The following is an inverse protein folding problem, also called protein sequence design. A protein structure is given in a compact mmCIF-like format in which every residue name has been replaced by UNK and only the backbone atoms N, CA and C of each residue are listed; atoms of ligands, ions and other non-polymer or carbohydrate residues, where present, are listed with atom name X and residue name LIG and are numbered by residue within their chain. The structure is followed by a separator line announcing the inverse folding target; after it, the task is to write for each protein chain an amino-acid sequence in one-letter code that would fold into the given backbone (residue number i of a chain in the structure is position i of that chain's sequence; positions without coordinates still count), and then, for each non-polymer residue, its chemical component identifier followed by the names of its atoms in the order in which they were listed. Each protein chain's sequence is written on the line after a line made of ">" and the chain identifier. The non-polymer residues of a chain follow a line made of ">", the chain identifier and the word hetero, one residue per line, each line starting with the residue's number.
data_IF_023460281123
#
_entry.id   IF_023460281123
#
_cell.length_a   1.000
_cell.length_b   1.000
_cell.length_c   1.000
_cell.angle_alpha   90.00
_cell.angle_beta   90.00
_cell.angle_gamma   90.00
#
_symmetry.space_group_name_H-M   'P 1'
#
loop_
_entity.id
_entity.type
_entity.pdbx_description
1 polymer ?
#
# COMPACT_ATOMS: atom_id res chain seq x y z
N UNK A 1 32.69 -15.61 -30.30
CA UNK A 1 31.62 -15.11 -29.00
C UNK A 1 30.06 -14.94 -29.32
N UNK A 2 29.05 -16.03 -29.29
CA UNK A 2 27.69 -16.51 -29.21
C UNK A 2 27.30 -14.78 -28.86
N UNK A 3 26.45 -14.28 -29.34
CA UNK A 3 25.96 -12.65 -28.57
C UNK A 3 24.98 -13.70 -28.10
N UNK A 4 24.71 -14.04 -26.40
CA UNK A 4 23.47 -14.04 -26.10
C UNK A 4 22.36 -13.64 -26.23
N UNK A 5 21.28 -13.11 -27.40
CA UNK A 5 20.37 -12.74 -27.74
C UNK A 5 19.73 -12.38 -26.30
N UNK A 6 19.29 -11.42 -25.61
CA UNK A 6 19.02 -11.33 -24.39
C UNK A 6 17.18 -11.31 -25.16
N UNK A 7 16.57 -11.76 -23.94
CA UNK A 7 14.82 -11.79 -24.28
C UNK A 7 14.09 -9.96 -24.21
N UNK A 8 13.36 -9.69 -24.91
CA UNK A 8 13.39 -8.24 -24.84
C UNK A 8 11.51 -8.09 -24.48
N UNK A 9 11.27 -7.36 -23.58
CA UNK A 9 9.94 -7.20 -22.99
C UNK A 9 9.81 -5.49 -22.94
N UNK A 10 8.30 -5.55 -23.30
CA UNK A 10 7.85 -4.24 -23.71
C UNK A 10 6.53 -3.70 -22.53
N UNK A 11 6.70 -2.60 -21.77
CA UNK A 11 5.97 -2.31 -21.04
C UNK A 11 4.82 -1.19 -21.60
N UNK A 12 3.73 -1.66 -21.51
CA UNK A 12 2.80 -0.22 -21.77
C UNK A 12 2.11 0.34 -20.62
N UNK A 13 2.59 1.70 -20.51
CA UNK A 13 2.20 2.08 -19.14
C UNK A 13 3.24 1.87 -17.75
N UNK A 14 4.54 2.00 -18.11
CA UNK A 14 5.77 1.62 -17.30
C UNK A 14 5.91 2.28 -16.41
N UNK A 15 5.47 3.93 -16.32
CA UNK A 15 5.61 4.63 -15.40
C UNK A 15 4.33 4.56 -14.35
N UNK A 16 3.76 3.44 -14.02
CA UNK A 16 2.40 2.94 -12.81
C UNK A 16 3.64 2.55 -11.78
N UNK A 17 3.33 2.82 -10.63
CA UNK A 17 3.97 2.72 -9.55
C UNK A 17 4.02 0.88 -9.20
N UNK A 18 3.06 0.20 -9.54
CA UNK A 18 3.19 -1.57 -9.81
C UNK A 18 4.47 -1.84 -10.85
N UNK A 19 4.05 -1.24 -12.09
CA UNK A 19 4.45 -1.73 -12.63
C UNK A 19 6.27 -1.03 -13.32
N UNK A 20 6.67 0.24 -12.66
CA UNK A 20 7.69 0.45 -12.86
C UNK A 20 9.06 -1.20 -12.08
N UNK A 21 8.66 -1.13 -11.01
CA UNK A 21 9.48 -2.12 -9.95
C UNK A 21 9.56 -3.70 -10.95
N UNK A 22 8.12 -4.47 -11.45
CA UNK A 22 7.74 -5.44 -12.02
C UNK A 22 8.91 -4.96 -13.17
N UNK A 23 9.47 -3.79 -14.05
CA UNK A 23 10.40 -3.70 -15.30
C UNK A 23 11.50 -3.75 -14.79
N UNK A 24 11.57 -3.33 -13.62
CA UNK A 24 13.14 -3.78 -13.35
C UNK A 24 13.21 -5.12 -12.50
N UNK A 25 12.71 -5.99 -11.76
CA UNK A 25 12.42 -6.99 -11.90
C UNK A 25 12.88 -8.22 -13.08
N UNK A 26 12.40 -7.74 -14.01
CA UNK A 26 13.05 -8.34 -15.78
C UNK A 26 13.83 -8.31 -15.84
N UNK A 27 14.90 -7.05 -15.87
CA UNK A 27 15.91 -6.32 -15.88
C UNK A 27 17.12 -6.53 -15.45
N UNK A 28 16.62 -7.03 -13.94
CA UNK A 28 17.70 -8.09 -12.92
C UNK A 28 17.73 -9.67 -13.39
N UNK A 29 16.86 -9.60 -14.19
CA UNK A 29 16.90 -10.94 -14.76
C UNK A 29 17.53 -11.27 -16.32
N UNK A 30 18.00 -10.18 -16.10
CA UNK A 30 18.85 -10.00 -17.66
C UNK A 30 17.69 -9.99 -19.16
N UNK A 31 16.88 -9.29 -19.11
CA UNK A 31 16.13 -9.19 -20.25
C UNK A 31 16.70 -7.61 -20.43
N UNK A 32 16.06 -7.26 -22.00
CA UNK A 32 16.01 -6.22 -22.67
C UNK A 32 14.46 -5.75 -22.23
N UNK A 33 14.44 -4.34 -21.47
CA UNK A 33 13.30 -3.65 -20.86
C UNK A 33 12.89 -2.57 -21.69
N UNK A 34 11.75 -2.14 -22.15
CA UNK A 34 11.55 -1.11 -22.63
C UNK A 34 10.10 -0.56 -22.34
N UNK A 35 9.66 0.70 -22.43
CA UNK A 35 8.51 0.51 -22.09
C UNK A 35 7.84 2.34 -22.42
N UNK A 36 6.64 2.53 -22.48
CA UNK A 36 6.02 3.95 -22.88
C UNK A 36 4.96 3.78 -21.58
N UNK A 37 4.71 5.50 -21.33
CA UNK A 37 3.83 6.24 -20.54
C UNK A 37 3.07 6.92 -21.21
N UNK A 38 1.72 7.44 -21.20
CA UNK A 38 1.08 8.85 -21.30
C UNK A 38 2.12 9.70 -20.58
N UNK A 39 2.51 9.91 -19.88
CA UNK A 39 3.04 11.04 -18.39
C UNK A 39 3.86 10.11 -17.61
N UNK A 40 5.09 10.95 -17.19
CA UNK A 40 6.67 10.07 -16.96
C UNK A 40 7.03 11.34 -15.50
N UNK A 41 6.64 11.48 -14.67
CA UNK A 41 6.69 12.38 -13.36
C UNK A 41 7.97 11.43 -12.65
N UNK A 42 8.44 12.30 -11.51
CA UNK A 42 8.78 11.93 -10.31
C UNK A 42 8.08 11.29 -9.26
N UNK A 43 8.17 10.50 -8.60
CA UNK A 43 9.81 9.79 -8.65
C UNK A 43 9.96 8.70 -9.41
N UNK A 44 8.89 8.13 -9.97
CA UNK A 44 9.01 7.06 -11.02
C UNK A 44 9.70 6.94 -12.61
N UNK A 45 9.62 7.87 -12.51
CA UNK A 45 10.30 8.51 -14.07
C UNK A 45 12.28 9.00 -13.00
N UNK A 46 12.39 8.84 -12.16
CA UNK A 46 13.72 8.89 -11.49
C UNK A 46 14.27 7.33 -11.05
N UNK A 47 12.99 7.05 -10.75
CA UNK A 47 13.56 5.46 -10.51
C UNK A 47 13.69 4.73 -11.90
N UNK A 48 13.22 4.56 -12.91
CA UNK A 48 13.52 4.32 -14.23
C UNK A 48 14.68 4.06 -14.83
N UNK A 49 15.56 6.40 -14.49
CA UNK A 49 16.57 6.47 -15.36
C UNK A 49 17.79 5.78 -14.01
N UNK A 50 17.52 6.00 -12.72
CA UNK A 50 18.61 5.76 -12.24
C UNK A 50 19.09 3.86 -12.22
N UNK A 51 17.55 3.04 -12.52
CA UNK A 51 17.68 1.85 -13.19
C UNK A 51 17.90 1.41 -14.74
N UNK A 52 18.54 2.94 -15.40
CA UNK A 52 19.11 2.22 -16.76
C UNK A 52 17.88 1.63 -17.61
N UNK A 53 16.36 1.92 -16.86
CA UNK A 53 15.07 1.27 -18.09
C UNK A 53 15.31 2.25 -19.28
N UNK A 54 14.84 1.67 -20.50
CA UNK A 54 14.84 2.54 -21.96
C UNK A 54 13.23 2.78 -21.70
N UNK A 55 12.64 3.87 -22.22
CA UNK A 55 11.30 4.31 -21.46
C UNK A 55 11.38 5.73 -22.57
N UNK A 56 9.89 5.97 -23.24
CA UNK A 56 9.32 7.31 -23.92
C UNK A 56 8.26 7.65 -23.77
N UNK A 57 7.93 9.17 -23.58
CA UNK A 57 6.58 9.54 -23.51
C UNK A 57 5.95 8.75 -24.23
N UNK A 58 4.28 9.06 -24.48
CA UNK A 58 3.33 8.74 -25.54
C UNK A 58 3.60 7.44 -25.84
N UNK A 59 2.28 6.92 -26.79
CA UNK A 59 2.29 6.00 -27.15
C UNK A 59 2.73 6.04 -28.84
N UNK A 60 3.46 4.92 -29.13
CA UNK A 60 4.34 5.20 -30.81
C UNK A 60 4.73 3.63 -30.76
N UNK A 61 3.79 2.90 -31.54
CA UNK A 61 3.70 1.69 -32.43
C UNK A 61 5.03 1.22 -32.91
N UNK A 62 6.09 2.65 -33.38
CA UNK A 62 7.53 2.70 -34.18
C UNK A 62 8.35 2.61 -33.92
N UNK A 63 8.22 2.67 -32.46
CA UNK A 63 8.94 2.38 -31.41
C UNK A 63 9.20 1.47 -30.58
N UNK A 64 7.90 0.56 -30.63
CA UNK A 64 8.07 -0.91 -29.30
C UNK A 64 9.04 -2.07 -29.73
N UNK A 65 9.48 -1.73 -31.01
CA UNK A 65 10.85 -2.54 -31.91
C UNK A 65 10.27 -4.36 -31.51
N UNK A 66 10.83 -5.26 -31.88
CA UNK A 66 10.39 -6.58 -31.56
C UNK A 66 10.55 -7.09 -30.29
N UNK A 67 9.27 -6.93 -29.53
CA UNK A 67 9.50 -7.69 -28.19
C UNK A 67 9.55 -8.96 -28.87
N UNK A 68 9.86 -9.92 -27.43
CA UNK A 68 9.07 -11.26 -27.19
C UNK A 68 7.61 -11.44 -26.44
N UNK A 69 7.77 -10.26 -25.75
CA UNK A 69 6.52 -10.75 -25.07
C UNK A 69 6.10 -8.79 -24.57
N UNK A 70 4.67 -8.48 -24.00
CA UNK A 70 4.52 -7.44 -23.41
C UNK A 70 3.76 -7.41 -22.19
N UNK A 71 3.88 -6.10 -21.53
CA UNK A 71 2.96 -6.55 -20.27
C UNK A 71 2.17 -5.06 -20.13
N UNK A 72 1.08 -5.37 -19.85
CA UNK A 72 -0.06 -4.15 -20.69
C UNK A 72 -0.32 -3.35 -19.02
N UNK A 73 -0.61 -2.16 -18.73
CA UNK A 73 -1.14 -1.38 -17.32
C UNK A 73 -2.61 -1.91 -17.52
N UNK A 74 -3.10 -1.74 -16.27
CA UNK A 74 -4.53 -2.08 -16.07
C UNK A 74 -5.37 -0.80 -16.39
N UNK A 75 -4.89 0.75 -16.58
CA UNK A 75 -5.40 1.53 -17.15
C UNK A 75 -5.26 1.86 -18.55
N UNK A 76 -5.08 0.96 -19.31
CA UNK A 76 -4.28 0.93 -20.85
C UNK A 76 -5.47 0.56 -21.29
N UNK A 77 -5.72 1.91 -22.61
CA UNK A 77 -7.24 1.24 -23.00
C UNK A 77 -7.14 0.35 -24.35
N UNK A 78 -8.12 -0.59 -24.51
CA UNK A 78 -7.99 -1.74 -25.55
C UNK A 78 -7.94 -1.05 -27.06
N UNK A 79 -8.15 0.18 -27.15
CA UNK A 79 -7.76 1.03 -28.45
C UNK A 79 -6.40 1.88 -28.35
N UNK A 80 -5.75 1.55 -27.62
CA UNK A 80 -4.28 2.02 -26.92
C UNK A 80 -3.77 1.57 -28.60
N UNK A 81 -2.73 2.71 -29.28
CA UNK A 81 -1.96 2.41 -30.68
C UNK A 81 -1.05 1.32 -30.25
N UNK A 82 -0.17 1.40 -29.27
CA UNK A 82 0.73 0.52 -28.58
C UNK A 82 0.55 -0.82 -28.65
N UNK A 83 -0.62 -1.07 -27.81
CA UNK A 83 -1.55 -2.27 -27.66
C UNK A 83 -2.18 -2.89 -29.02
N UNK A 84 -2.68 -2.06 -29.67
CA UNK A 84 -3.30 -2.60 -30.81
C UNK A 84 -2.38 -3.57 -31.93
N UNK A 85 -1.04 -2.96 -31.67
CA UNK A 85 0.36 -3.00 -32.96
C UNK A 85 0.81 -4.16 -32.21
N UNK A 86 1.16 -4.28 -31.15
CA UNK A 86 1.19 -5.91 -30.12
C UNK A 86 0.44 -6.80 -30.84
N UNK A 87 -0.99 -6.73 -30.93
CA UNK A 87 -1.92 -7.79 -31.17
C UNK A 87 -2.04 -7.73 -32.08
N UNK A 88 -2.16 -6.98 -33.29
CA UNK A 88 -1.69 -7.16 -34.63
C UNK A 88 -0.47 -8.35 -35.39
N UNK A 89 0.71 -7.83 -34.35
CA UNK A 89 1.80 -8.45 -34.92
C UNK A 89 1.82 -9.78 -34.40
N UNK A 90 0.88 -10.52 -33.17
CA UNK A 90 0.82 -11.36 -32.76
C UNK A 90 1.90 -11.59 -31.47
N UNK A 91 2.67 -10.45 -31.44
CA UNK A 91 3.46 -10.53 -29.64
C UNK A 91 2.55 -10.87 -28.82
N UNK A 92 2.67 -11.84 -28.27
CA UNK A 92 2.65 -12.26 -26.62
C UNK A 92 2.20 -11.01 -25.77
N UNK A 93 1.00 -10.98 -25.27
CA UNK A 93 0.65 -10.08 -24.14
C UNK A 93 0.37 -10.90 -22.23
N UNK A 94 0.67 -10.08 -21.58
CA UNK A 94 0.13 -10.43 -20.45
C UNK A 94 -0.03 -8.90 -19.21
N UNK A 95 -1.66 -9.31 -18.58
CA UNK A 95 -1.66 -8.32 -17.81
C UNK A 95 -0.81 -7.68 -16.71
N UNK A 96 -0.39 -7.31 -15.83
CA UNK A 96 0.74 -6.89 -14.90
C UNK A 96 0.32 -8.09 -13.86
N UNK A 97 -0.82 -8.82 -12.92
CA UNK A 97 -0.64 -9.88 -12.20
C UNK A 97 -0.71 -11.18 -13.22
N UNK A 98 -0.74 -11.13 -14.07
CA UNK A 98 -0.24 -12.57 -14.83
C UNK A 98 1.34 -12.39 -15.07
N UNK A 99 1.79 -11.79 -15.23
CA UNK A 99 3.62 -11.17 -15.05
C UNK A 99 4.07 -11.38 -13.85
N UNK A 100 3.46 -11.25 -12.90
CA UNK A 100 3.34 -11.38 -11.70
C UNK A 100 3.12 -13.55 -11.50
N UNK A 101 1.94 -13.36 -11.62
CA UNK A 101 1.42 -15.01 -11.72
C UNK A 101 3.10 -15.96 -12.15
N UNK A 102 3.55 -15.55 -13.20
CA UNK A 102 4.77 -16.14 -14.07
C UNK A 102 6.14 -16.50 -13.37
N UNK A 103 6.47 -15.23 -12.74
CA UNK A 103 7.14 -14.88 -12.39
C UNK A 103 7.81 -14.59 -10.55
N UNK A 104 7.02 -14.68 -10.00
CA UNK A 104 7.09 -13.97 -8.79
C UNK A 104 6.56 -15.00 -8.12
N UNK A 105 4.86 -15.40 -8.60
CA UNK A 105 4.13 -16.26 -7.66
C UNK A 105 5.02 -17.84 -7.35
N UNK A 106 5.18 -18.59 -6.43
CA UNK A 106 6.17 -19.91 -6.08
C UNK A 106 4.78 -20.47 -5.56
N UNK A 107 5.44 -21.96 -5.33
CA UNK A 107 4.10 -23.40 -4.83
C UNK A 107 3.61 -22.84 -3.41
N UNK A 108 4.57 -22.45 -2.90
CA UNK A 108 4.32 -21.73 -1.09
C UNK A 108 4.02 -20.09 -1.49
N UNK A 109 2.81 -20.19 -1.70
CA UNK A 109 2.45 -18.43 -2.04
C UNK A 109 1.50 -18.04 -1.11
N UNK A 110 1.81 -16.83 -0.19
CA UNK A 110 1.34 -15.94 0.34
C UNK A 110 0.56 -14.70 0.10
N UNK A 111 -0.65 -14.74 -0.02
CA UNK A 111 -0.94 -13.55 -0.01
C UNK A 111 -1.49 -12.84 0.83
N UNK A 112 -1.66 -11.60 1.02
CA UNK A 112 -2.02 -10.81 1.95
C UNK A 112 -3.01 -9.54 1.40
N UNK A 113 -4.23 -10.38 1.62
CA UNK A 113 -5.46 -9.13 0.75
C UNK A 113 -6.46 -8.49 2.19
N UNK A 114 -7.23 -7.69 1.72
CA UNK A 114 -8.39 -6.84 2.81
C UNK A 114 -8.27 -5.52 2.51
N UNK A 115 -8.99 -4.59 3.61
CA UNK A 115 -8.96 -3.23 2.47
C UNK A 115 -7.96 -2.43 3.22
N UNK A 116 -7.24 -2.80 4.29
CA UNK A 116 -6.72 -2.24 4.99
C UNK A 116 -5.08 -2.43 5.68
N UNK A 117 -4.00 -1.99 5.68
CA UNK A 117 -2.72 -2.85 6.46
C UNK A 117 -1.72 -3.51 5.62
N UNK A 118 -2.29 -4.12 4.60
CA UNK A 118 -1.81 -4.89 3.04
C UNK A 118 -0.27 -4.65 3.26
N UNK A 119 -0.24 -3.71 2.50
CA UNK A 119 1.04 -3.21 2.48
C UNK A 119 2.41 -3.56 3.20
N UNK A 120 2.16 -2.98 4.67
CA UNK A 120 2.81 -3.58 5.92
C UNK A 120 3.22 -4.96 6.01
N UNK A 121 2.20 -5.00 6.02
CA UNK A 121 1.90 -6.58 6.61
C UNK A 121 2.28 -7.76 5.40
N UNK A 122 2.65 -7.43 4.43
CA UNK A 122 3.23 -7.91 2.90
C UNK A 122 4.92 -7.55 3.39
N UNK A 123 5.59 -6.51 3.90
CA UNK A 123 6.78 -5.99 4.18
C UNK A 123 7.24 -6.77 5.49
N UNK A 124 6.19 -6.90 6.48
CA UNK A 124 7.04 -7.40 7.11
C UNK A 124 7.28 -9.31 7.20
N UNK A 125 6.29 -9.72 6.07
CA UNK A 125 6.17 -11.01 6.15
C UNK A 125 7.05 -11.53 5.19
N UNK A 126 7.57 -10.84 4.13
CA UNK A 126 8.96 -10.86 3.50
C UNK A 126 10.16 -10.45 4.31
N UNK A 127 10.14 -9.89 5.50
CA UNK A 127 11.18 -9.65 5.82
C UNK A 127 11.04 -10.46 7.41
N UNK A 128 10.32 -11.14 7.60
CA UNK A 128 10.22 -12.59 8.09
C UNK A 128 11.04 -13.76 7.50
N UNK A 129 10.33 -14.06 6.16
CA UNK A 129 10.74 -14.90 5.41
C UNK A 129 12.27 -14.54 5.01
N UNK A 130 13.28 -13.65 5.16
CA UNK A 130 14.48 -13.32 4.92
C UNK A 130 15.29 -13.46 5.96
N UNK A 131 14.41 -13.03 6.90
CA UNK A 131 15.24 -13.15 8.38
C UNK A 131 15.19 -14.65 8.54
N UNK A 132 14.31 -15.30 8.17
CA UNK A 132 14.48 -16.98 8.41
C UNK A 132 16.00 -17.78 7.25
N UNK A 133 16.07 -17.26 6.47
CA UNK A 133 17.05 -17.73 5.32
C UNK A 133 16.23 -18.17 4.16
N UNK A 134 14.88 -17.93 4.32
CA UNK A 134 13.81 -18.36 2.94
C UNK A 134 13.73 -17.60 1.52
N UNK A 135 14.42 -16.61 1.63
CA UNK A 135 14.64 -15.96 0.72
C UNK A 135 13.58 -15.58 -0.19
N UNK A 136 12.37 -14.86 0.03
CA UNK A 136 11.00 -15.31 -0.85
C UNK A 136 11.38 -14.67 -2.01
N UNK A 137 10.42 -15.27 -2.94
CA UNK A 137 10.20 -13.41 -3.80
C UNK A 137 9.08 -12.96 -3.36
N UNK A 138 8.99 -11.49 -3.46
CA UNK A 138 7.70 -10.44 -3.04
C UNK A 138 7.43 -9.77 -4.24
N UNK A 139 6.21 -8.89 -3.80
CA UNK A 139 5.46 -7.76 -4.18
C UNK A 139 5.13 -7.36 -3.25
N UNK A 140 5.20 -6.26 -2.77
CA UNK A 140 4.50 -5.00 -2.03
C UNK A 140 4.32 -3.47 -2.67
N UNK A 141 2.92 -3.52 -2.23
CA UNK A 141 2.69 -2.17 -2.45
C UNK A 141 3.23 -0.90 -2.29
N UNK A 142 4.30 -0.62 -1.69
CA UNK A 142 5.01 0.24 -1.59
C UNK A 142 6.40 -0.08 -1.29
N UNK A 143 7.27 1.10 -1.33
CA UNK A 143 8.77 1.01 -0.80
C UNK A 143 8.91 0.38 0.71
N UNK A 144 9.14 -0.66 0.64
CA UNK A 144 10.29 -1.36 1.83
C UNK A 144 11.38 -1.13 1.87
N UNK A 145 11.26 -0.64 3.35
CA UNK A 145 12.90 -0.07 3.82
C UNK A 145 13.64 -0.81 4.06
N UNK A 146 13.45 -2.64 4.28
CA UNK A 146 14.53 -3.12 4.65
C UNK A 146 15.00 -4.22 3.20
N UNK A 147 14.20 -3.32 2.24
CA UNK A 147 14.93 -4.56 0.40
C UNK A 147 15.26 -3.07 -0.41
N UNK A 148 15.91 -3.26 -0.97
CA UNK A 148 16.53 -2.21 -2.15
C UNK A 148 15.07 -1.79 -2.93
N UNK A 149 14.38 -2.67 -3.33
CA UNK A 149 13.39 -2.80 -4.25
C UNK A 149 11.81 -3.34 -3.47
N UNK A 150 10.78 -3.07 -4.33
CA UNK A 150 9.29 -3.47 -4.01
C UNK A 150 8.63 -5.09 -4.48
N UNK A 151 9.42 -4.74 -5.72
CA UNK A 151 9.22 -6.40 -6.14
C UNK A 151 10.40 -7.31 -6.12
N UNK A 152 10.52 -8.34 -5.99
CA UNK A 152 11.95 -9.10 -6.33
C UNK A 152 11.62 -11.04 -6.74
N UNK A 153 12.26 -11.73 -7.77
CA UNK A 153 11.75 -12.82 -7.71
C UNK A 153 13.00 -13.58 -7.66
N UNK A 154 13.05 -14.64 -6.64
CA UNK A 154 14.16 -15.61 -6.47
C UNK A 154 13.94 -16.99 -6.85
N UNK A 155 14.54 -17.67 -6.92
CA UNK A 155 14.74 -19.50 -6.81
C UNK A 155 13.58 -20.02 -5.81
N UNK A 156 13.71 -19.71 -4.43
CA UNK A 156 13.01 -19.84 -3.86
C UNK A 156 11.49 -20.52 -3.86
N UNK A 157 11.30 -21.57 -3.03
CA UNK A 157 9.62 -21.93 -3.20
C UNK A 157 8.77 -21.18 -2.78
N UNK A 158 8.84 -19.89 -2.00
CA UNK A 158 7.99 -19.36 -1.21
C UNK A 158 7.88 -17.89 -2.18
N UNK A 159 6.46 -17.30 -2.00
CA UNK A 159 6.46 -16.05 -2.47
C UNK A 159 5.39 -15.09 -1.64
N UNK A 160 5.40 -13.97 -1.55
CA UNK A 160 4.77 -13.17 -0.52
C UNK A 160 3.99 -12.02 -1.15
N UNK A 161 2.75 -12.19 -1.86
CA UNK A 161 2.61 -10.78 -2.66
C UNK A 161 1.03 -10.21 -1.99
N UNK A 162 0.81 -8.75 -2.02
CA UNK A 162 0.09 -7.99 -1.92
C UNK A 162 -0.93 -8.39 -2.88
N UNK A 163 -2.33 -8.76 -2.07
CA UNK A 163 -3.44 -9.11 -3.10
C UNK A 163 -4.54 -7.83 -2.57
N UNK A 164 -4.29 -6.95 -4.43
CA UNK A 164 -5.08 -6.52 -4.58
C UNK A 164 -6.52 -6.59 -5.18
N UNK A 165 -7.55 -6.23 -4.40
CA UNK A 165 -8.61 -5.97 -5.26
C UNK A 165 -9.27 -5.34 -6.49
N UNK A 166 -8.19 -3.89 -7.07
CA UNK A 166 -8.39 -3.89 -8.71
C UNK A 166 -9.02 -4.59 -9.71
N UNK A 167 -9.41 -4.40 -10.75
CA UNK A 167 -9.76 -4.79 -11.58
C UNK A 167 -7.61 -5.18 -12.61
N UNK A 168 -7.68 -6.19 -12.96
CA UNK A 168 -6.42 -6.63 -13.79
C UNK A 168 -6.03 -5.91 -14.68
N UNK A 169 -7.03 -5.44 -15.58
CA UNK A 169 -7.01 -5.37 -17.15
C UNK A 169 -8.07 -4.60 -17.71
N UNK A 170 -8.16 -4.08 -18.63
CA UNK A 170 -9.53 -3.74 -19.24
C UNK A 170 -10.18 -5.46 -20.09
N UNK A 171 -9.36 -5.81 -20.70
CA UNK A 171 -9.80 -7.41 -21.17
C UNK A 171 -10.35 -7.94 -20.41
N UNK A 172 -9.80 -8.39 -18.92
CA UNK A 172 -10.02 -8.95 -18.27
C UNK A 172 -10.56 -8.31 -16.78
N UNK A 173 -11.61 -7.76 -16.15
CA UNK A 173 -11.27 -7.07 -15.48
C UNK A 173 -11.79 -7.26 -13.56
N UNK A 174 -11.19 -9.09 -13.69
CA UNK A 174 -11.54 -9.53 -12.12
C UNK A 174 -10.22 -9.00 -11.58
N UNK A 175 -10.42 -9.28 -10.24
CA UNK A 175 -9.47 -8.58 -9.33
C UNK A 175 -8.52 -9.57 -9.11
N UNK A 176 -7.29 -8.26 -9.32
CA UNK A 176 -6.12 -8.56 -9.28
C UNK A 176 -5.14 -9.69 -8.33
N UNK A 177 -5.32 -10.08 -7.20
CA UNK A 177 -5.69 -11.49 -6.50
C UNK A 177 -5.71 -12.34 -7.06
N UNK A 178 -6.94 -12.61 -7.79
CA UNK A 178 -7.78 -14.17 -8.72
C UNK A 178 -5.98 -15.16 -9.34
N UNK A 179 -5.15 -13.93 -9.75
CA UNK A 179 -3.83 -14.49 -10.61
C UNK A 179 -3.32 -15.38 -9.54
N UNK A 180 -3.68 -14.99 -8.21
CA UNK A 180 -2.37 -15.31 -7.43
C UNK A 180 -2.45 -16.53 -6.52
N UNK A 181 -3.67 -17.15 -7.10
CA UNK A 181 -3.74 -18.67 -5.99
C UNK A 181 -2.56 -19.24 -4.66
N UNK A 182 -3.50 -18.37 -3.65
CA UNK A 182 -2.92 -18.14 -2.41
C UNK A 182 -3.17 -19.66 -2.08
N UNK A 183 -1.77 -20.39 -1.37
CA UNK A 183 -1.88 -21.28 -0.54
C UNK A 183 -1.89 -21.30 0.90
N UNK A 184 -1.44 -19.85 1.80
CA UNK A 184 -1.33 -19.24 2.64
C UNK A 184 -2.59 -17.66 2.27
N UNK A 185 -3.26 -17.65 3.12
CA UNK A 185 -4.33 -16.24 3.08
C UNK A 185 -4.01 -15.45 4.07
N UNK A 186 -3.37 -13.98 4.44
CA UNK A 186 -3.91 -13.49 5.29
C UNK A 186 -5.02 -12.29 5.25
N UNK A 187 -6.12 -12.35 5.77
CA UNK A 187 -6.90 -11.38 5.58
C UNK A 187 -7.30 -10.29 6.25
N UNK A 188 -7.00 -9.04 6.00
CA UNK A 188 -6.95 -8.06 7.09
C UNK A 188 -8.27 -7.53 7.80
N UNK A 189 -9.41 -7.70 6.69
CA UNK A 189 -10.42 -6.85 6.95
C UNK A 189 -11.33 -6.74 5.34
N UNK A 190 -12.47 -6.89 5.41
CA UNK A 190 -13.47 -6.95 4.53
C UNK A 190 -14.65 -5.71 4.80
N UNK A 191 -14.11 -4.14 4.35
CA UNK A 191 -14.58 -2.81 4.60
C UNK A 191 -14.85 -2.34 3.12
N UNK A 192 -16.05 -2.38 2.48
CA UNK A 192 -16.28 -1.67 1.46
C UNK A 192 -15.60 -0.58 1.04
N UNK A 193 -14.83 -0.86 -0.03
CA UNK A 193 -14.44 0.62 -0.54
C UNK A 193 -13.97 0.53 -2.11
N UNK A 194 -13.69 1.58 -2.69
CA UNK A 194 -13.75 1.36 -4.52
C UNK A 194 -14.89 0.98 -4.77
N UNK A 195 -16.26 2.50 -4.42
CA UNK A 195 -17.40 2.43 -5.11
C UNK A 195 -17.49 2.95 -6.59
N UNK A 196 -15.92 3.36 -6.95
CA UNK A 196 -16.11 3.19 -8.13
C UNK A 196 -16.15 2.47 -9.06
N UNK A 197 -15.51 0.59 -8.42
CA UNK A 197 -15.69 -0.04 -9.18
C UNK A 197 -16.61 -1.21 -8.63
N UNK A 198 -16.80 -1.14 -7.39
CA UNK A 198 -17.92 -1.98 -7.05
C UNK A 198 -18.92 -1.13 -6.43
N UNK A 199 -20.03 -0.88 -7.29
CA UNK A 199 -21.35 -0.32 -6.75
C UNK A 199 -22.19 -0.66 -5.40
N UNK A 200 -22.00 -2.04 -5.16
CA UNK A 200 -22.62 -2.26 -3.41
C UNK A 200 -21.54 -3.44 -2.99
N UNK A 201 -21.93 -3.26 -1.92
CA UNK A 201 -21.12 -3.77 -0.49
C UNK A 201 -20.99 -5.48 -0.82
N UNK A 202 -22.43 -5.90 -1.23
CA UNK A 202 -22.88 -7.10 -1.69
C UNK A 202 -21.14 -7.51 -2.48
N UNK A 203 -21.02 -6.46 -3.30
CA UNK A 203 -20.07 -7.31 -5.27
C UNK A 203 -18.66 -7.03 -4.22
N UNK A 204 -18.39 -5.96 -3.73
CA UNK A 204 -16.68 -6.26 -2.54
C UNK A 204 -16.92 -7.67 -2.03
N UNK A 205 -17.87 -7.92 -1.33
CA UNK A 205 -17.54 -9.09 0.06
C UNK A 205 -17.49 -10.06 -0.81
N UNK A 206 -18.44 -10.31 -1.77
CA UNK A 206 -18.47 -11.40 -3.04
C UNK A 206 -16.92 -11.58 -3.35
N UNK A 207 -16.02 -10.80 -3.82
CA UNK A 207 -15.00 -10.87 -4.62
C UNK A 207 -14.01 -11.44 -3.49
N UNK A 208 -14.39 -11.09 -1.96
CA UNK A 208 -13.40 -11.91 -1.08
C UNK A 208 -13.85 -13.35 -0.52
N UNK A 209 -14.86 -13.37 -1.40
CA UNK A 209 -15.67 -15.30 -0.68
C UNK A 209 -15.01 -15.65 -2.03
N UNK A 210 -14.69 -15.48 -2.81
CA UNK A 210 -14.24 -15.91 -4.04
C UNK A 210 -12.72 -16.44 -4.20
N UNK A 211 -12.06 -15.24 -3.26
CA UNK A 211 -10.25 -15.55 -2.97
C UNK A 211 -10.36 -16.05 -1.48
N UNK A 212 -11.09 -16.39 -0.67
CA UNK A 212 -11.36 -17.07 0.54
C UNK A 212 -11.48 -18.77 0.24
N UNK A 213 -12.54 -19.03 -0.96
CA UNK A 213 -12.82 -20.06 -1.57
C UNK A 213 -11.47 -20.94 -2.44
N UNK A 214 -10.68 -19.90 -2.95
CA UNK A 214 -9.38 -20.22 -3.49
C UNK A 214 -8.45 -21.02 -2.73
N UNK A 215 -8.51 -21.16 -1.71
CA UNK A 215 -7.03 -21.55 -0.96
C UNK A 215 -7.85 -22.92 -0.17
N UNK A 216 -6.38 -23.81 -0.71
CA UNK A 216 -7.21 -25.16 -0.61
C UNK A 216 -6.85 -25.73 0.57
N UNK A 217 -7.76 -27.20 0.93
CA UNK A 217 -8.15 -27.33 2.08
C UNK A 217 -6.17 -27.68 2.87
N UNK A 218 -4.89 -28.09 2.17
CA UNK A 218 -3.91 -28.18 2.66
C UNK A 218 -3.38 -26.80 2.74
N UNK A 219 -4.23 -25.54 2.52
CA UNK A 219 -3.63 -24.19 3.26
C UNK A 219 -3.79 -24.10 4.37
N UNK A 220 -4.07 -22.41 4.70
CA UNK A 220 -4.05 -21.66 5.94
C UNK A 220 -4.43 -20.24 5.74
N UNK A 221 -5.37 -20.06 6.29
CA UNK A 221 -6.65 -18.50 6.76
C UNK A 221 -6.19 -17.76 8.27
N UNK A 222 -5.27 -16.96 7.69
CA UNK A 222 -5.03 -16.62 9.05
C UNK A 222 -6.06 -14.66 8.77
N UNK A 223 -6.72 -14.51 9.65
CA UNK A 223 -8.10 -14.06 9.53
C UNK A 223 -8.39 -12.98 10.56
N UNK A 224 -8.25 -11.29 10.30
CA UNK A 224 -8.78 -10.32 11.82
C UNK A 224 -10.23 -11.00 12.37
N UNK A 225 -10.42 -11.17 13.66
CA UNK A 225 -11.39 -11.60 14.06
C UNK A 225 -12.54 -10.56 14.13
N UNK A 226 -12.09 -9.23 14.55
CA UNK A 226 -12.74 -8.07 15.02
C UNK A 226 -12.83 -6.68 13.53
N UNK A 227 -12.95 -7.46 12.39
CA UNK A 227 -13.30 -6.94 11.38
C UNK A 227 -14.56 -7.34 10.56
N UNK A 228 -15.06 -6.06 9.92
CA UNK A 228 -16.34 -6.02 9.46
C UNK A 228 -16.46 -7.63 8.07
N UNK A 229 -17.28 -7.99 8.18
CA UNK A 229 -17.49 -8.92 6.98
C UNK A 229 -16.38 -10.30 6.93
N UNK A 230 -15.23 -10.24 7.27
CA UNK A 230 -14.37 -11.13 7.50
C UNK A 230 -15.46 -13.01 7.70
N UNK A 231 -16.06 -12.62 9.30
CA UNK A 231 -16.65 -13.99 9.24
C UNK A 231 -17.48 -14.35 8.44
N UNK A 232 -18.31 -13.40 7.61
CA UNK A 232 -19.02 -13.87 6.64
C UNK A 232 -18.46 -14.52 5.22
N UNK A 233 -17.35 -13.72 4.89
CA UNK A 233 -16.71 -14.24 3.56
C UNK A 233 -15.28 -15.85 3.76
N UNK A 234 -15.44 -15.81 5.04
CA UNK A 234 -14.68 -17.02 5.82
C UNK A 234 -16.09 -18.13 5.87
N UNK A 235 -17.70 -18.36 5.26
CA UNK A 235 -18.52 -19.28 5.28
C UNK A 235 -17.85 -20.26 4.12
N UNK A 236 -16.97 -19.60 3.23
CA UNK A 236 -16.71 -20.10 1.92
C UNK A 236 -15.31 -20.70 2.00
N UNK A 237 -14.75 -20.71 2.94
CA UNK A 237 -13.45 -21.03 3.48
C UNK A 237 -13.12 -23.14 3.34
N UNK A 238 -12.99 -23.22 2.69
CA UNK A 238 -12.41 -25.02 2.75
C UNK A 238 -11.12 -25.23 3.86
N UNK A 239 -9.95 -24.43 3.59
CA UNK A 239 -8.79 -24.56 4.29
C UNK A 239 -9.62 -24.13 5.77
N UNK A 240 -8.64 -24.78 7.03
CA UNK A 240 -8.43 -24.71 8.28
C UNK A 240 -7.88 -22.97 8.56
N UNK A 241 -9.26 -22.15 9.37
CA UNK A 241 -8.92 -20.56 9.90
C UNK A 241 -8.11 -20.73 10.95
N UNK A 242 -6.87 -19.69 11.52
CA UNK A 242 -6.40 -19.14 12.40
C UNK A 242 -6.94 -17.58 12.77
N UNK A 243 -7.45 -17.40 13.69
CA UNK A 243 -8.01 -15.89 14.07
C UNK A 243 -7.09 -15.29 14.60
N UNK A 244 -6.49 -14.28 14.40
CA UNK A 244 -5.59 -13.28 14.88
C UNK A 244 -7.12 -11.89 15.33
N UNK A 245 -6.22 -11.10 16.32
CA UNK A 245 -6.96 -9.67 17.36
C UNK A 245 -6.07 -9.61 18.11
N UNK A 246 -6.90 -8.29 18.47
CA UNK A 246 -6.33 -7.73 19.55
C UNK A 246 -6.26 -8.39 21.05
N UNK A 247 -5.72 -8.03 22.49
CA UNK A 247 -5.86 -8.80 23.53
C UNK A 247 -7.28 -8.53 24.06
N UNK A 248 -7.49 -9.98 24.14
CA UNK A 248 -9.13 -10.06 25.01
C UNK A 248 -10.45 -10.40 23.90
N UNK A 249 -10.04 -10.46 22.61
CA UNK A 249 -10.49 -10.72 21.21
C UNK A 249 -11.23 -11.88 21.60
N UNK A 250 -10.98 -13.16 22.20
CA UNK A 250 -11.05 -14.31 21.77
C UNK A 250 -10.31 -15.29 20.46
N UNK A 251 -9.61 -14.64 19.88
CA UNK A 251 -8.65 -14.90 18.97
C UNK A 251 -7.62 -15.62 19.21
N UNK A 252 -7.47 -16.94 18.61
CA UNK A 252 -6.06 -17.78 18.28
C UNK A 252 -5.13 -17.23 18.94
N UNK A 253 -4.60 -16.01 18.01
CA UNK A 253 -3.03 -15.53 18.10
C UNK A 253 -3.94 -13.81 18.49
N UNK A 254 -3.06 -13.35 19.46
CA UNK A 254 -3.27 -11.58 20.01
C UNK A 254 -2.07 -11.00 20.08
N UNK A 255 -2.24 -9.30 20.19
CA UNK A 255 -0.93 -8.90 20.34
C UNK A 255 -1.39 -7.73 21.41
N UNK A 256 -0.39 -7.89 22.32
CA UNK A 256 -0.19 -6.76 23.41
C UNK A 256 0.83 -5.48 22.59
N UNK A 257 -0.08 -4.38 22.87
CA UNK A 257 0.94 -3.42 22.46
C UNK A 257 1.02 -1.68 23.25
N UNK A 258 2.45 -1.72 23.08
CA UNK A 258 2.64 -0.50 24.23
C UNK A 258 3.29 0.46 23.26
N UNK A 259 2.77 1.68 23.27
CA UNK A 259 3.89 2.73 22.35
C UNK A 259 5.32 3.51 23.42
N UNK A 260 5.87 3.66 22.90
CA UNK A 260 7.24 4.22 23.55
C UNK A 260 7.75 5.47 22.81
N UNK A 261 8.51 6.17 22.44
CA UNK A 261 8.98 7.32 22.32
C UNK A 261 9.40 7.24 20.76
N UNK A 262 10.32 6.37 20.91
CA UNK A 262 11.12 6.01 19.39
C UNK A 262 10.94 4.42 18.97
N UNK A 263 10.03 3.64 19.73
CA UNK A 263 9.26 1.95 19.33
C UNK A 263 8.35 1.95 19.74
N UNK A 264 7.98 0.62 19.06
CA UNK A 264 6.05 0.18 19.61
C UNK A 264 6.54 -1.09 20.42
N UNK A 265 6.59 -1.31 21.56
CA UNK A 265 6.87 -2.38 22.58
C UNK A 265 5.63 -3.37 22.18
N UNK A 266 6.07 -4.73 21.44
CA UNK A 266 4.56 -6.00 20.99
C UNK A 266 5.06 -7.03 21.82
N UNK A 267 4.19 -7.90 22.49
CA UNK A 267 3.66 -8.96 22.63
C UNK A 267 2.95 -10.29 22.09
N UNK A 268 3.03 -11.21 21.48
CA UNK A 268 2.13 -12.19 21.18
C UNK A 268 1.65 -13.15 21.87
N UNK A 269 0.40 -13.49 21.55
CA UNK A 269 0.27 -14.35 22.32
C UNK A 269 -0.69 -15.84 21.78
N UNK A 270 0.07 -16.64 21.54
CA UNK A 270 -0.75 -17.79 20.56
C UNK A 270 -0.92 -19.01 21.40
N UNK A 271 -1.66 -20.03 20.69
CA UNK A 271 -2.19 -21.63 21.05
C UNK A 271 -1.48 -22.07 22.07
N UNK A 272 -2.19 -23.16 23.24
CA UNK A 272 -0.93 -23.79 24.21
C UNK A 272 -0.02 -22.48 24.99
N UNK A 273 -0.64 -21.57 25.25
CA UNK A 273 0.26 -20.18 26.10
C UNK A 273 1.53 -19.99 25.03
N UNK A 274 1.69 -20.29 23.72
CA UNK A 274 2.77 -19.73 23.55
C UNK A 274 2.98 -18.20 23.42
N UNK A 275 4.46 -17.54 23.95
CA UNK A 275 4.52 -16.34 23.75
C UNK A 275 5.54 -16.24 23.13
N UNK A 276 5.87 -15.02 22.09
CA UNK A 276 6.38 -13.71 21.22
C UNK A 276 6.84 -12.59 22.05
N UNK A 277 8.26 -12.44 22.39
CA UNK A 277 7.95 -10.90 22.48
C UNK A 277 8.43 -10.76 24.31
N UNK A 278 8.52 -10.22 25.03
CA UNK A 278 8.23 -8.87 24.53
C UNK A 278 9.28 -8.03 23.45
N UNK A 279 9.38 -7.71 22.22
CA UNK A 279 9.96 -7.03 21.01
C UNK A 279 9.21 -5.35 21.26
N UNK A 280 10.85 -5.05 21.17
CA UNK A 280 10.77 -3.36 20.47
C UNK A 280 10.49 -3.13 18.60
N UNK A 281 9.69 -3.42 18.37
CA UNK A 281 9.51 -2.69 16.72
C UNK A 281 9.98 -1.18 16.77
N UNK A 282 10.74 -0.94 15.55
CA UNK A 282 11.38 0.32 15.78
C UNK A 282 10.17 1.15 14.80
N UNK A 283 8.99 1.24 15.48
CA UNK A 283 8.15 1.76 14.06
C UNK A 283 7.20 2.28 15.58
N UNK A 284 7.08 3.68 14.95
CA UNK A 284 5.30 4.68 15.96
C UNK A 284 4.51 3.52 15.01
N UNK A 285 3.34 3.51 16.13
CA UNK A 285 1.84 3.31 15.99
C UNK A 285 1.60 3.11 14.56
N UNK A 286 0.80 1.86 14.53
CA UNK A 286 0.36 1.32 13.15
C UNK A 286 -1.09 0.85 13.33
N UNK A 287 -1.80 1.07 12.83
CA UNK A 287 -3.55 0.49 12.50
C UNK A 287 -3.22 -0.89 12.24
N UNK A 288 -2.34 -1.12 11.27
CA UNK A 288 -2.07 -2.30 11.04
C UNK A 288 -1.04 -3.17 12.15
N UNK A 289 -0.87 -2.56 13.03
CA UNK A 289 -0.10 -3.74 14.13
C UNK A 289 -0.41 -5.04 14.73
N UNK A 290 -2.53 -4.79 14.94
CA UNK A 290 -3.07 -5.77 14.65
C UNK A 290 -2.66 -7.02 13.95
N UNK A 291 -2.44 -6.36 12.49
CA UNK A 291 -1.99 -7.57 11.54
C UNK A 291 -0.85 -8.45 11.92
N UNK A 292 -0.03 -7.90 12.97
CA UNK A 292 1.54 -8.27 13.14
C UNK A 292 0.95 -9.68 13.61
N UNK A 293 0.19 -10.01 14.69
CA UNK A 293 -0.14 -11.21 14.96
C UNK A 293 -0.62 -11.88 14.24
N UNK A 294 -1.47 -12.08 12.99
CA UNK A 294 -1.73 -12.67 11.57
C UNK A 294 -0.22 -13.17 11.09
N UNK A 295 0.35 -11.95 11.07
CA UNK A 295 1.73 -12.71 10.33
C UNK A 295 2.80 -13.37 11.06
N UNK A 296 2.77 -13.10 12.07
CA UNK A 296 3.37 -14.53 13.21
C UNK A 296 2.94 -15.35 12.89
N UNK A 297 1.47 -15.26 13.87
CA UNK A 297 0.37 -16.49 13.28
C UNK A 297 0.98 -17.67 12.20
N UNK A 298 0.78 -17.08 10.89
CA UNK A 298 1.19 -17.36 9.70
C UNK A 298 2.78 -18.32 9.35
N UNK A 299 3.37 -17.29 9.88
CA UNK A 299 5.11 -17.69 10.44
C UNK A 299 5.20 -18.95 11.37
N UNK A 300 4.54 -18.59 12.03
CA UNK A 300 4.48 -20.02 13.41
C UNK A 300 3.90 -21.17 12.91
N UNK A 301 3.08 -20.73 12.05
CA UNK A 301 2.26 -22.35 11.36
C UNK A 301 3.25 -23.02 9.87
N UNK A 302 4.24 -22.20 9.45
CA UNK A 302 4.63 -22.58 8.35
C UNK A 302 6.11 -23.29 9.22
N UNK A 303 6.20 -22.76 10.16
CA UNK A 303 7.56 -23.51 10.96
C UNK A 303 8.63 -22.96 11.17
N UNK A 304 8.63 -21.26 10.84
CA UNK A 304 10.07 -20.34 11.30
C UNK A 304 9.54 -20.55 12.74
N UNK A 305 11.06 -20.20 13.08
CA UNK A 305 11.37 -20.45 14.37
C UNK A 305 10.57 -19.01 15.17
N UNK A 306 11.17 -18.86 16.33
CA UNK A 306 10.86 -17.71 17.18
C UNK A 306 12.13 -16.91 17.13
N UNK A 307 12.98 -17.20 17.39
CA UNK A 307 14.27 -16.31 17.21
C UNK A 307 14.91 -15.56 15.84
N UNK A 308 14.27 -16.03 14.83
CA UNK A 308 14.11 -15.86 12.96
C UNK A 308 13.16 -14.04 13.26
N UNK A 309 11.59 -14.88 14.32
CA UNK A 309 10.63 -13.89 14.46
C UNK A 309 10.63 -12.83 15.06
N UNK A 310 11.70 -12.75 16.26
CA UNK A 310 11.87 -11.96 16.95
C UNK A 310 12.98 -11.42 16.23
N UNK A 311 13.83 -11.18 15.55
CA UNK A 311 14.81 -10.96 14.96
C UNK A 311 14.52 -9.75 13.82
N UNK A 312 13.25 -10.82 13.06
CA UNK A 312 12.80 -9.75 11.87
C UNK A 312 12.02 -8.55 12.60
N UNK A 313 10.99 -8.59 13.43
CA UNK A 313 10.39 -7.57 14.08
C UNK A 313 11.17 -6.25 14.98
N UNK A 314 12.28 -6.61 15.87
CA UNK A 314 13.47 -5.97 16.12
C UNK A 314 14.10 -4.92 14.87
N UNK A 315 13.96 -5.56 13.71
CA UNK A 315 15.40 -5.01 12.56
C UNK A 315 14.13 -4.60 11.65
N UNK A 316 12.71 -4.41 11.66
CA UNK A 316 12.00 -3.76 10.93
C UNK A 316 11.69 -2.53 10.35
N UNK A 317 11.94 -1.75 8.92
CA UNK A 317 11.88 -0.76 9.07
C UNK A 317 11.03 -0.09 8.48
N UNK A 318 9.67 -1.08 8.46
CA UNK A 318 8.28 -0.52 8.11
C UNK A 318 8.35 0.02 6.21
N UNK A 319 7.28 0.53 6.18
CA UNK A 319 7.19 0.94 4.40
C UNK A 319 7.62 2.36 4.16
N UNK A 320 7.85 3.18 3.31
CA UNK A 320 7.62 4.46 3.19
C UNK A 320 6.49 5.07 2.64
N UNK A 321 6.28 6.53 3.16
CA UNK A 321 4.78 6.55 3.52
C UNK A 321 3.44 5.83 4.21
N UNK A 322 3.64 5.15 5.02
CA UNK A 322 2.87 4.37 5.91
C UNK A 322 3.30 4.87 7.57
N UNK A 323 3.12 6.07 7.47
CA UNK A 323 3.23 6.40 9.36
C UNK A 323 4.89 6.37 9.52
N UNK A 324 5.32 7.35 7.95
CA UNK A 324 6.81 7.24 8.21
C UNK A 324 7.24 8.79 8.51
N UNK A 325 8.03 8.37 9.79
CA UNK A 325 9.06 9.29 10.97
C UNK A 325 9.63 10.01 9.94
N UNK A 326 9.38 10.73 9.18
CA UNK A 326 10.75 11.43 7.96
C UNK A 326 11.82 12.38 9.09
N UNK A 327 11.50 12.92 10.02
CA UNK A 327 12.29 13.72 11.45
C UNK A 327 11.27 14.00 12.40
N UNK A 328 12.66 14.69 13.28
CA UNK A 328 12.30 14.97 14.52
C UNK A 328 13.22 16.48 14.79
N UNK A 329 12.35 17.30 15.00
CA UNK A 329 13.04 18.59 15.09
C UNK A 329 12.45 19.75 15.95
N UNK A 330 13.72 19.83 17.40
CA UNK A 330 12.89 20.78 18.55
C UNK A 330 11.55 19.71 19.26
N UNK A 331 11.65 18.80 19.30
CA UNK A 331 10.50 18.22 19.62
C UNK A 331 9.54 17.65 19.07
N UNK A 332 9.63 18.26 18.02
CA UNK A 332 7.94 18.49 16.83
C UNK A 332 8.26 17.34 15.78
N UNK A 333 7.29 15.89 16.04
CA UNK A 333 7.33 14.47 15.02
C UNK A 333 6.63 15.53 13.47
N UNK A 334 7.52 14.98 12.27
CA UNK A 334 6.72 14.98 11.09
C UNK A 334 6.86 13.83 10.28
N UNK A 335 5.68 13.40 10.19
CA UNK A 335 4.69 12.40 9.42
C UNK A 335 4.50 12.47 8.41
N UNK A 336 4.73 11.33 7.29
CA UNK A 336 4.43 10.90 6.19
C UNK A 336 3.54 9.79 6.01
N UNK A 337 2.27 10.20 5.79
CA UNK A 337 1.08 8.73 5.08
C UNK A 337 0.55 8.99 4.25
N UNK A 338 0.52 7.90 3.19
CA UNK A 338 -0.43 7.73 2.03
C UNK A 338 -1.73 8.18 1.92
N UNK A 339 -2.19 7.92 3.58
CA UNK A 339 -4.12 8.26 3.57
C UNK A 339 -4.26 9.33 3.12
N UNK A 340 -5.22 9.28 1.76
CA UNK A 340 -5.73 10.19 0.68
C UNK A 340 -7.38 10.05 0.69
N UNK A 341 -8.15 9.40 1.58
CA UNK A 341 -9.54 9.43 1.37
C UNK A 341 -9.94 10.11 2.79
N UNK A 342 -11.07 10.39 3.37
CA UNK A 342 -11.67 10.59 4.69
C UNK A 342 -10.90 9.55 5.85
N UNK A 343 -11.79 8.24 5.21
CA UNK A 343 -12.06 7.16 6.43
C UNK A 343 -10.36 6.63 6.71
N UNK A 344 -9.37 6.82 5.39
CA UNK A 344 -7.75 6.55 5.74
C UNK A 344 -7.47 7.53 6.73
N UNK A 345 -7.55 8.95 6.59
CA UNK A 345 -7.56 9.84 7.43
C UNK A 345 -7.72 10.08 8.85
N UNK A 346 -9.02 9.49 9.10
CA UNK A 346 -9.78 9.65 10.17
C UNK A 346 -8.81 8.00 11.22
N UNK A 347 -8.34 7.31 10.30
CA UNK A 347 -7.90 5.99 10.78
C UNK A 347 -6.57 6.36 11.78
N UNK A 348 -5.87 7.30 10.40
CA UNK A 348 -4.01 7.79 10.12
C UNK A 348 -3.93 8.50 12.00
N UNK A 349 -5.09 9.70 11.70
CA UNK A 349 -5.17 10.38 12.77
C UNK A 349 -5.38 10.19 14.39
N UNK A 350 -6.35 9.64 14.00
CA UNK A 350 -6.70 8.95 15.51
C UNK A 350 -5.74 7.65 15.86
N UNK A 351 -4.92 7.06 15.19
CA UNK A 351 -3.84 5.99 15.55
C UNK A 351 -2.76 7.06 16.08
N UNK A 352 -2.53 8.26 15.48
CA UNK A 352 -1.26 9.61 15.39
C UNK A 352 -1.78 10.14 17.20
N UNK A 353 -3.04 10.38 17.18
CA UNK A 353 -3.65 10.74 18.43
C UNK A 353 -3.49 10.52 19.81
N UNK A 354 -3.17 8.49 19.53
CA UNK A 354 -3.23 7.65 20.56
C UNK A 354 -1.14 7.86 20.90
N UNK A 355 -0.74 7.95 20.24
CA UNK A 355 1.32 8.04 19.99
C UNK A 355 1.61 9.23 21.11
N UNK A 356 0.91 9.99 20.18
CA UNK A 356 0.82 11.95 21.04
C UNK A 356 -0.20 12.22 21.88
N UNK A 357 -0.28 11.84 22.70
CA UNK A 357 -1.60 11.94 23.27
C UNK A 357 -1.45 13.29 23.92
N UNK A 358 -0.70 14.02 24.40
CA UNK A 358 -0.21 14.94 25.43
C UNK A 358 0.30 15.91 24.14
N UNK A 359 0.56 16.04 22.86
CA UNK A 359 0.95 16.67 21.84
C UNK A 359 -0.23 17.10 21.08
N UNK A 360 -0.22 18.08 20.22
CA UNK A 360 -1.25 18.55 19.11
C UNK A 360 -0.68 17.62 17.72
N UNK A 361 -2.07 17.48 17.03
CA UNK A 361 -1.82 16.71 15.78
C UNK A 361 -2.64 17.71 14.75
N UNK A 362 -1.40 18.33 14.07
CA UNK A 362 -1.47 19.37 12.76
C UNK A 362 -1.32 18.64 11.34
N UNK A 363 -2.16 18.46 11.32
CA UNK A 363 -2.55 17.86 9.59
C UNK A 363 -2.77 18.70 8.28
N UNK A 364 -1.23 18.37 7.41
CA UNK A 364 -1.99 19.01 6.15
C UNK A 364 -2.18 17.63 5.19
N UNK A 365 -3.44 17.76 4.79
CA UNK A 365 -4.18 16.45 3.99
C UNK A 365 -4.67 17.23 2.44
N UNK A 366 -4.40 16.42 1.44
CA UNK A 366 -4.29 16.63 0.00
C UNK A 366 -5.04 15.22 -0.34
N UNK A 367 -6.12 15.00 -0.23
CA UNK A 367 -6.73 13.88 -0.85
C UNK A 367 -6.63 13.53 -2.26
N UNK A 368 -7.05 12.19 -2.91
CA UNK A 368 -6.79 11.68 -3.96
C UNK A 368 -8.22 12.22 -4.87
N UNK A 369 -7.98 11.42 -6.48
CA UNK A 369 -8.96 12.61 -7.38
C UNK A 369 -10.31 12.30 -6.89
N UNK A 370 -10.45 10.98 -7.10
CA UNK A 370 -12.44 10.54 -6.58
C UNK A 370 -12.55 10.89 -5.05
N UNK A 371 -11.65 11.97 -4.23
CA UNK A 371 -12.11 12.03 -3.17
C UNK A 371 -12.33 13.57 -3.16
N UNK A 372 -12.22 14.12 -4.15
CA UNK A 372 -12.50 15.67 -4.72
C UNK A 372 -14.22 15.96 -5.09
N UNK A 373 -14.98 14.85 -5.45
CA UNK A 373 -16.07 14.75 -6.16
C UNK A 373 -17.22 15.64 -4.69
N UNK A 374 -18.16 16.28 -5.15
CA UNK A 374 -18.94 17.04 -4.35
C UNK A 374 -19.83 15.53 -4.13
N UNK A 375 -20.02 14.28 -4.52
CA UNK A 375 -20.82 13.47 -4.06
C UNK A 375 -19.31 12.79 -2.66
N UNK A 376 -18.46 12.62 -2.43
CA UNK A 376 -17.79 12.62 -1.63
C UNK A 376 -17.80 12.95 -0.09
N UNK A 377 -18.40 14.83 -0.45
CA UNK A 377 -18.33 15.25 0.85
C UNK A 377 -18.92 14.66 2.13
N UNK A 378 -19.96 13.66 2.04
CA UNK A 378 -20.61 13.09 3.53
C UNK A 378 -19.76 12.61 4.21
N UNK A 379 -18.64 11.77 3.62
CA UNK A 379 -17.33 10.71 3.96
C UNK A 379 -16.43 11.83 4.75
N UNK A 380 -16.15 13.31 4.82
CA UNK A 380 -15.44 13.93 5.73
C UNK A 380 -16.13 14.17 6.60
N UNK A 381 -17.47 13.94 7.09
CA UNK A 381 -17.82 14.07 8.22
C UNK A 381 -17.57 13.07 9.90
N UNK A 382 -16.93 14.19 10.53
CA UNK A 382 -15.91 13.55 11.84
C UNK A 382 -14.60 12.35 11.39
N UNK A 383 -14.53 12.91 10.22
CA UNK A 383 -13.20 12.01 9.75
C UNK A 383 -11.87 13.09 10.42
N UNK A 384 -11.86 14.37 10.70
CA UNK A 384 -10.65 14.50 11.56
C UNK A 384 -10.84 15.50 12.64
N UNK A 385 -11.57 14.92 13.66
CA UNK A 385 -12.04 15.27 14.86
C UNK A 385 -11.22 15.58 15.49
N UNK A 386 -9.89 13.98 16.13
CA UNK A 386 -8.89 13.72 16.42
C UNK A 386 -7.79 15.09 16.13
N UNK A 387 -7.78 16.08 15.15
CA UNK A 387 -6.68 16.38 14.72
C UNK A 387 -7.08 17.95 15.73
N UNK A 388 -6.21 18.96 15.45
CA UNK A 388 -5.92 20.08 16.20
C UNK A 388 -6.10 21.13 15.33
N UNK A 389 -4.98 20.83 14.39
CA UNK A 389 -5.11 21.91 12.80
C UNK A 389 -5.40 21.33 11.80
N UNK A 390 -6.29 21.45 10.75
CA UNK A 390 -5.94 20.99 9.40
C UNK A 390 -5.90 21.90 8.37
N UNK A 391 -5.06 21.87 7.47
CA UNK A 391 -4.60 22.51 6.12
C UNK A 391 -4.44 21.76 5.22
N UNK A 392 -5.59 22.36 4.64
CA UNK A 392 -5.68 22.01 2.95
C UNK A 392 -4.73 22.37 2.37
N UNK A 393 -3.88 22.07 1.76
CA UNK A 393 -2.93 23.10 0.69
C UNK A 393 -3.80 23.12 -0.75
N UNK A 394 -2.46 23.76 -1.96
CA UNK A 394 -2.97 23.72 -2.92
C UNK A 394 -2.99 22.22 -3.24
N UNK A 395 -4.21 22.02 -4.57
CA UNK A 395 -4.49 21.04 -4.72
C UNK A 395 -3.81 20.33 -6.11
N UNK A 396 -3.18 19.35 -5.94
CA UNK A 396 -2.19 19.31 -7.00
C UNK A 396 -3.14 18.58 -8.71
N UNK A 397 -2.84 19.25 -9.36
CA UNK A 397 -3.55 19.44 -10.84
C UNK A 397 -3.55 17.47 -11.07
N UNK A 398 -4.95 17.38 -11.20
CA UNK A 398 -5.24 15.90 -12.11
C UNK A 398 -5.17 15.75 -13.83
N UNK A 399 -4.38 14.63 -13.90
CA UNK A 399 -4.74 14.21 -15.32
C UNK A 399 -6.25 13.70 -15.68
N UNK A 400 -6.64 14.79 -16.33
CA UNK A 400 -7.75 14.60 -17.17
C UNK A 400 -8.31 13.45 -17.41
N UNK A 401 -9.74 13.34 -16.48
CA UNK A 401 -10.20 12.16 -16.91
C UNK A 401 -11.84 13.04 -17.40
N UNK A 402 -12.65 12.46 -18.10
CA UNK A 402 -13.78 12.88 -18.91
C UNK A 402 -14.65 12.82 -17.74
N UNK A 403 -14.34 13.44 -16.10
CA UNK A 403 -15.10 13.25 -15.05
C UNK A 403 -16.59 14.13 -15.69
N UNK A 404 -17.82 13.74 -15.43
CA UNK A 404 -19.22 15.21 -15.46
C UNK A 404 -19.32 15.28 -14.55
N UNK A 405 -18.91 15.28 -13.24
CA UNK A 405 -19.08 15.39 -11.94
C UNK A 405 -18.26 16.55 -11.41
N UNK A 406 -18.72 18.07 -10.37
CA UNK A 406 -17.78 19.21 -10.53
C UNK A 406 -17.14 18.70 -9.12
N UNK A 407 -15.88 19.25 -9.42
CA UNK A 407 -14.64 19.07 -8.37
C UNK A 407 -14.91 19.91 -7.50
N UNK A 408 -14.52 19.70 -5.94
CA UNK A 408 -14.11 20.43 -4.56
C UNK A 408 -13.10 21.20 -5.51
N UNK A 409 -12.67 22.39 -4.93
CA UNK A 409 -11.52 23.18 -5.32
C UNK A 409 -10.74 22.76 -3.46
N UNK A 410 -10.08 23.33 -3.30
CA UNK A 410 -9.47 23.28 -1.48
C UNK A 410 -9.87 24.40 -0.72
N UNK A 411 -10.53 25.89 -1.47
CA UNK A 411 -11.41 26.07 -0.29
C UNK A 411 -12.32 25.60 0.14
N UNK A 412 -13.29 24.86 -0.73
CA UNK A 412 -14.79 24.48 -0.52
C UNK A 412 -14.00 23.14 0.33
N UNK A 413 -13.15 22.27 -0.07
CA UNK A 413 -13.01 21.27 0.78
C UNK A 413 -12.61 21.49 2.56
N UNK A 414 -12.13 22.89 2.30
CA UNK A 414 -11.68 22.93 3.92
C UNK A 414 -13.18 23.51 4.43
N UNK A 415 -13.82 24.11 3.71
CA UNK A 415 -14.78 24.52 4.22
C UNK A 415 -15.81 23.20 4.79
N UNK A 416 -16.05 22.18 4.03
CA UNK A 416 -16.79 21.24 4.18
C UNK A 416 -16.28 20.39 5.39
N UNK A 417 -15.00 20.15 5.47
CA UNK A 417 -13.87 19.81 6.59
C UNK A 417 -14.18 20.92 7.88
N UNK A 418 -14.23 22.04 8.24
CA UNK A 418 -14.74 22.72 9.38
C UNK A 418 -16.34 22.58 9.81
N UNK A 419 -16.98 22.31 8.39
CA UNK A 419 -18.32 22.69 9.06
C UNK A 419 -18.77 21.24 9.46
N UNK A 420 -17.98 20.12 8.76
CA UNK A 420 -18.39 18.50 9.30
C UNK A 420 -17.47 18.16 10.85
N UNK A 421 -16.55 18.68 11.18
CA UNK A 421 -15.84 18.41 12.15
C UNK A 421 -15.33 19.44 13.27
N UNK A 422 -16.74 19.10 14.36
CA UNK A 422 -16.77 20.74 14.88
C UNK A 422 -15.72 20.57 16.20
N UNK A 423 -14.92 19.46 16.40
CA UNK A 423 -13.71 19.17 17.72
C UNK A 423 -12.60 19.66 16.73
N UNK A 424 -12.61 20.55 15.76
CA UNK A 424 -10.74 20.67 15.32
C UNK A 424 -10.76 22.75 15.50
N UNK A 425 -9.92 22.72 16.59
CA UNK A 425 -9.89 24.05 16.78
C UNK A 425 -9.73 25.09 15.33
N UNK A 426 -8.86 24.59 14.45
CA UNK A 426 -8.68 25.25 12.94
C UNK A 426 -8.42 24.54 11.91
N UNK A 427 -9.03 24.81 10.82
CA UNK A 427 -9.19 24.18 9.45
C UNK A 427 -8.80 25.72 8.50
N UNK A 428 -7.85 25.21 7.53
CA UNK A 428 -7.58 25.96 6.98
C UNK A 428 -7.05 25.63 5.35
N UNK A 429 -7.13 26.77 4.52
CA UNK A 429 -6.73 26.15 2.89
C UNK A 429 -5.85 27.60 2.66
N UNK A 430 -4.41 27.10 2.49
CA UNK A 430 -3.19 27.34 1.96
C UNK A 430 -3.00 27.14 0.88
N UNK A 431 -3.44 27.67 -0.41
CA UNK A 431 -2.96 27.85 -1.69
C UNK A 431 -1.21 27.84 -2.16
N UNK A 432 -0.40 28.50 -0.70
CA UNK A 432 0.78 28.86 -1.68
C UNK A 432 1.96 27.60 -0.45
N UNK A 433 2.29 27.23 -0.83
CA UNK A 433 3.50 25.85 -0.01
C UNK A 433 4.04 26.74 0.58
N UNK A 434 4.85 27.58 0.59
CA UNK A 434 5.65 28.26 1.09
C UNK A 434 4.89 28.86 2.71
N UNK A 435 3.76 29.82 2.47
CA UNK A 435 2.65 29.41 3.42
C UNK A 435 2.38 28.86 4.37
N UNK A 436 2.48 27.94 3.73
CA UNK A 436 1.85 26.02 4.93
C UNK A 436 3.20 25.98 5.84
N UNK A 437 4.53 26.09 4.60
CA UNK A 437 5.40 25.71 5.79
C UNK A 437 5.54 26.64 6.96
N UNK A 438 5.48 27.94 6.29
CA UNK A 438 5.33 29.18 7.14
C UNK A 438 4.22 29.01 8.68
N UNK A 439 3.18 28.60 8.09
CA UNK A 439 2.19 28.36 9.22
C UNK A 439 2.63 26.97 10.16
N UNK A 440 2.89 26.41 9.76
CA UNK A 440 3.69 25.08 10.44
C UNK A 440 4.63 25.42 11.71
N UNK A 441 5.54 26.04 10.79
CA UNK A 441 7.15 26.68 11.55
C UNK A 441 6.17 27.48 12.75
N UNK A 442 5.34 28.71 12.82
CA UNK A 442 4.45 29.01 13.56
C UNK A 442 3.46 28.69 14.44
N UNK A 443 2.85 27.42 14.22
CA UNK A 443 2.00 26.99 14.84
C UNK A 443 2.88 25.53 15.90
N UNK A 444 4.07 24.95 15.30
CA UNK A 444 4.32 23.86 15.61
C UNK A 444 5.11 24.00 17.00
N UNK A 445 4.27 23.54 18.52
CA UNK A 445 5.50 23.83 19.67
C UNK A 445 6.23 22.19 20.37
N UNK A 446 6.93 22.15 20.82
CA UNK A 446 7.73 20.68 21.78
C UNK A 446 6.21 19.93 22.05
N UNK A 447 6.57 18.57 21.22
CA UNK A 447 5.29 17.70 21.88
C UNK A 447 4.43 17.54 20.85
N UNK A 448 4.08 18.01 19.66
CA UNK A 448 3.71 18.17 18.33
C UNK A 448 3.71 17.35 17.37
N UNK A 449 2.60 16.63 16.69
CA UNK A 449 3.09 15.91 15.42
C UNK A 449 2.37 16.71 13.94
N UNK A 450 3.27 16.94 13.44
CA UNK A 450 3.13 17.36 12.18
C UNK A 450 2.95 15.99 11.21
N UNK A 451 1.09 15.94 10.62
CA UNK A 451 1.21 14.42 9.88
C UNK A 451 0.72 15.37 8.51
N UNK A 452 1.57 14.75 7.21
CA UNK A 452 1.19 14.89 6.07
C UNK A 452 0.85 13.88 5.48
N UNK A 453 -0.61 13.85 5.02
CA UNK A 453 -1.50 12.71 4.77
C UNK A 453 -2.32 13.30 2.84
N UNK A 454 -1.84 12.23 2.27
CA UNK A 454 -2.24 12.28 0.87
C UNK A 454 -1.32 11.32 -0.32
N UNK A 455 -2.17 11.14 -1.53
CA UNK A 455 -1.53 10.06 -2.16
C UNK A 455 -0.37 10.79 -2.91
N UNK A 456 0.21 11.96 -3.14
CA UNK A 456 1.21 12.34 -3.65
C UNK A 456 2.24 13.11 -2.95
N UNK A 457 3.54 13.44 -3.45
CA UNK A 457 4.48 13.89 -2.40
C UNK A 457 4.89 15.05 -1.75
N UNK A 458 4.16 15.77 -1.28
CA UNK A 458 3.84 17.27 -1.28
C UNK A 458 4.74 18.13 -1.63
N UNK A 459 5.45 17.77 -3.15
CA UNK A 459 6.18 18.77 -3.68
C UNK A 459 7.28 19.55 -2.75
N UNK A 460 8.07 18.39 -1.82
CA UNK A 460 9.03 19.25 -1.03
C UNK A 460 8.42 19.47 0.44
N UNK A 461 7.56 20.27 0.21
CA UNK A 461 7.14 20.49 1.54
C UNK A 461 7.83 19.91 3.15
N UNK A 462 7.51 18.52 3.13
CA UNK A 462 7.91 17.86 3.99
C UNK A 462 9.50 17.82 4.49
N UNK A 463 10.17 18.19 3.31
CA UNK A 463 11.91 18.45 3.38
C UNK A 463 12.10 19.59 3.96
N UNK A 464 11.49 20.43 3.70
CA UNK A 464 11.12 22.05 3.73
C UNK A 464 10.73 22.40 5.40
N UNK A 465 9.62 21.97 5.48
CA UNK A 465 9.39 22.12 6.92
C UNK A 465 10.44 21.47 8.14
N UNK A 466 11.14 20.25 7.93
CA UNK A 466 11.96 19.73 8.69
C UNK A 466 12.88 20.75 8.49
N UNK A 467 13.54 21.41 7.86
CA UNK A 467 14.27 22.51 7.60
C UNK A 467 14.00 23.96 8.34
N UNK A 468 12.83 24.13 8.48
CA UNK A 468 12.45 25.40 9.29
C UNK A 468 11.69 25.37 10.46
N UNK A 469 11.49 24.28 11.11
CA UNK A 469 11.50 24.12 13.05
C UNK A 469 12.42 23.88 13.44
#
# INVERSE_FOLDING_TARGET
>A
MLMIVKKHIHFIGICGTAMAPVAKMFKDRGWRVTGSDKGIYPPLSDYLKQNKIDYYVGFHPERIGNPDTAVVGNYISLLNPEFCAIRERGVPYQSYPEALREYVIKSHSIVVAGSYGKTITTALLAWIWECAGRCPSFMAGGIVRNFPDSVRSNDSSWSIVEGDEYPACRWNPVPKFSFYKPRFLLLTGVQWDHADIYTTEESYIDVFAQLVKSVPLDGLICAALDRPHVRDVLKKASAPVAWYGRMGSGADWSTEVTYQKDATRMTFYGPSNETIGPVNVPLLGSIAFDHFAGAVALARATGIDQAAIMQALASFQGVRRRLEIRGVVNEVSVIDDFAHSPSKAKSTIDAVKQIFSLGRVIVVFEPNVGNRLRSSAPSYRDAFNSANIVIVPHLSATKHNEDTEVRLDGAQLAQIIDSSNPDIKEVLYIDDDIQVIQKLQKSAQPGDCILFLGSHGFRGMIEQTLKCL
#
